data_IF_423333855530
#
_entry.id   IF_423333855530
#
_cell.length_a   1.000
_cell.length_b   1.000
_cell.length_c   1.000
_cell.angle_alpha   90.00
_cell.angle_beta   90.00
_cell.angle_gamma   90.00
#
_symmetry.space_group_name_H-M   'P 1'
#
loop_
_entity.id
_entity.type
_entity.pdbx_description
1 polymer ?
#
# COMPACT_ATOMS: atom_id res chain seq x y z
N UNK A 1 -6.51 -11.98 -10.27
CA UNK A 1 -6.68 -10.89 -11.31
C UNK A 1 -6.74 -9.35 -10.40
N UNK A 2 -6.87 -8.56 -10.81
CA UNK A 2 -6.50 -7.38 -10.22
C UNK A 2 -7.83 -6.24 -10.81
N UNK A 3 -8.23 -6.14 -11.85
CA UNK A 3 -8.78 -5.74 -12.88
C UNK A 3 -9.90 -6.44 -13.47
N UNK A 4 -11.14 -5.23 -13.90
CA UNK A 4 -12.41 -6.30 -14.61
C UNK A 4 -11.17 -5.81 -16.22
N UNK A 5 -10.88 -5.58 -16.66
CA UNK A 5 -10.06 -5.40 -18.06
C UNK A 5 -9.11 -6.52 -17.87
N UNK A 6 -9.52 -7.68 -18.48
CA UNK A 6 -8.65 -8.71 -19.16
C UNK A 6 -8.24 -8.69 -20.50
N UNK A 7 -7.01 -9.65 -20.73
CA UNK A 7 -6.92 -10.16 -21.93
C UNK A 7 -7.49 -11.02 -22.43
N UNK A 8 -8.35 -11.20 -23.24
CA UNK A 8 -9.21 -12.46 -24.17
C UNK A 8 -8.33 -13.40 -24.27
N UNK A 9 -8.21 -14.53 -23.10
CA UNK A 9 -8.04 -15.45 -23.49
C UNK A 9 -6.68 -16.01 -22.76
N UNK A 10 -6.12 -15.18 -22.34
CA UNK A 10 -4.94 -15.18 -21.60
C UNK A 10 -5.06 -14.84 -19.55
N UNK A 11 -4.31 -15.97 -19.19
CA UNK A 11 -4.28 -15.84 -17.65
C UNK A 11 -3.52 -14.56 -17.03
N UNK A 12 -3.27 -13.84 -17.53
CA UNK A 12 -2.30 -12.43 -17.20
C UNK A 12 -3.25 -10.89 -17.43
N UNK A 13 -2.99 -10.41 -16.71
CA UNK A 13 -4.03 -8.37 -17.14
C UNK A 13 -2.39 -8.02 -18.44
N UNK A 14 -2.86 -6.75 -18.89
CA UNK A 14 -2.33 -6.01 -19.62
C UNK A 14 -1.00 -5.70 -18.63
N UNK A 15 -1.37 -4.93 -17.18
CA UNK A 15 -0.15 -4.53 -16.06
C UNK A 15 1.10 -5.46 -16.32
N UNK A 16 0.29 -6.60 -16.31
CA UNK A 16 1.79 -7.93 -15.99
C UNK A 16 2.33 -7.85 -17.50
N UNK A 17 1.41 -7.66 -18.59
CA UNK A 17 2.18 -7.81 -19.82
C UNK A 17 2.91 -6.98 -20.20
N UNK A 18 2.72 -5.44 -20.24
CA UNK A 18 3.57 -4.91 -20.24
C UNK A 18 4.42 -4.11 -19.44
N UNK A 19 4.25 -5.08 -17.77
CA UNK A 19 5.78 -5.26 -17.31
C UNK A 19 6.74 -6.06 -17.49
N UNK A 20 6.40 -7.15 -17.85
CA UNK A 20 7.26 -8.32 -18.52
C UNK A 20 8.05 -7.57 -19.44
N UNK A 21 7.27 -7.29 -20.90
CA UNK A 21 7.77 -6.49 -21.80
C UNK A 21 8.98 -5.43 -21.69
N UNK A 22 8.56 -4.42 -20.65
CA UNK A 22 9.38 -3.40 -20.03
C UNK A 22 10.90 -4.40 -19.65
N UNK A 23 10.70 -5.31 -18.39
CA UNK A 23 11.95 -6.12 -18.22
C UNK A 23 12.96 -6.58 -19.08
N UNK A 24 12.23 -7.20 -20.16
CA UNK A 24 12.79 -8.24 -21.61
C UNK A 24 13.64 -7.04 -22.23
N UNK A 25 13.20 -6.01 -22.33
CA UNK A 25 13.65 -5.10 -22.99
C UNK A 25 15.19 -4.27 -22.27
N UNK A 26 14.36 -3.78 -21.30
CA UNK A 26 15.47 -3.52 -19.89
C UNK A 26 16.57 -4.14 -20.10
N UNK A 27 16.48 -5.47 -19.83
CA UNK A 27 17.56 -6.46 -19.81
C UNK A 27 18.29 -7.04 -21.12
N UNK A 28 17.71 -6.84 -22.74
CA UNK A 28 18.39 -6.63 -23.49
C UNK A 28 18.94 -5.74 -23.93
N UNK A 29 18.48 -4.24 -23.87
CA UNK A 29 19.36 -2.90 -23.43
C UNK A 29 20.57 -3.50 -22.77
N UNK A 30 20.96 -3.93 -21.56
CA UNK A 30 21.80 -4.23 -20.67
C UNK A 30 22.73 -4.98 -21.16
N UNK A 31 22.51 -6.42 -21.59
CA UNK A 31 22.95 -7.67 -22.47
C UNK A 31 23.69 -6.65 -23.77
N UNK A 32 22.74 -6.43 -24.56
CA UNK A 32 23.79 -5.60 -25.89
C UNK A 32 24.52 -4.49 -25.89
N UNK A 33 25.20 -4.54 -24.17
CA UNK A 33 26.40 -3.10 -23.80
C UNK A 33 25.86 -1.72 -23.60
N UNK A 34 25.01 -1.93 -23.15
CA UNK A 34 23.90 -0.61 -22.70
C UNK A 34 24.68 -0.14 -21.25
N UNK A 35 24.52 0.94 -20.98
CA UNK A 35 25.36 1.76 -19.93
C UNK A 35 24.52 1.19 -18.82
N UNK A 36 24.98 1.11 -17.64
CA UNK A 36 24.58 0.79 -16.38
C UNK A 36 25.62 1.13 -15.19
N UNK A 37 24.65 1.91 -14.58
CA UNK A 37 24.96 3.00 -12.78
C UNK A 37 24.64 2.05 -11.66
N UNK A 38 25.99 1.52 -10.68
CA UNK A 38 25.32 0.73 -9.63
C UNK A 38 25.14 1.92 -9.13
N UNK A 39 24.03 2.93 -8.33
CA UNK A 39 23.56 3.38 -7.63
C UNK A 39 24.15 3.25 -6.06
N UNK A 40 23.79 3.56 -5.00
CA UNK A 40 23.60 3.59 -3.93
C UNK A 40 22.43 2.96 -3.45
N UNK A 41 21.06 3.61 -4.26
CA UNK A 41 19.93 3.22 -4.23
C UNK A 41 19.49 1.72 -4.60
N UNK A 42 20.52 1.38 -5.74
CA UNK A 42 20.43 0.02 -6.34
C UNK A 42 21.22 -0.93 -5.27
N UNK A 43 22.23 -0.75 -4.45
CA UNK A 43 22.94 -1.38 -3.60
C UNK A 43 22.04 -1.37 -2.35
N UNK A 44 21.40 -0.82 -1.86
CA UNK A 44 20.09 -1.02 -0.80
C UNK A 44 19.01 -1.78 -1.52
N UNK A 45 18.52 -1.62 -2.24
CA UNK A 45 17.80 -3.11 -3.09
C UNK A 45 18.01 -4.06 -2.57
N UNK A 46 18.98 -4.57 -3.83
CA UNK A 46 19.66 -5.72 -3.54
C UNK A 46 20.26 -6.24 -2.23
N UNK A 47 20.70 -5.60 -1.99
CA UNK A 47 20.79 -6.22 -0.30
C UNK A 47 19.34 -6.47 0.25
N UNK A 48 18.32 -5.67 0.39
CA UNK A 48 17.21 -5.78 0.55
C UNK A 48 16.41 -7.36 0.47
N UNK A 49 16.69 -7.34 -1.29
CA UNK A 49 15.52 -8.32 -1.64
C UNK A 49 16.44 -9.82 -1.64
N UNK A 50 18.18 -9.87 -1.23
CA UNK A 50 18.94 -10.45 -1.06
C UNK A 50 18.17 -11.41 0.70
N UNK A 51 18.42 -10.25 1.23
CA UNK A 51 18.58 -10.84 2.80
C UNK A 51 16.52 -11.47 2.67
N UNK A 52 15.71 -10.57 2.20
CA UNK A 52 14.58 -11.04 2.07
C UNK A 52 14.21 -12.76 1.12
N UNK A 53 15.01 -13.00 0.54
CA UNK A 53 14.74 -14.18 -0.35
C UNK A 53 15.73 -15.16 0.50
N UNK A 54 16.38 -14.70 1.12
CA UNK A 54 17.50 -16.02 2.11
C UNK A 54 16.07 -16.12 3.18
N UNK A 55 15.72 -14.86 4.01
CA UNK A 55 14.63 -15.59 5.01
C UNK A 55 13.48 -16.36 4.06
N UNK A 56 13.06 -15.85 3.01
CA UNK A 56 11.85 -16.58 2.50
C UNK A 56 12.53 -18.08 2.44
N UNK A 57 13.67 -18.26 2.05
CA UNK A 57 13.70 -19.38 1.28
C UNK A 57 14.57 -20.66 3.10
N UNK A 58 14.65 -20.13 4.02
CA UNK A 58 14.71 -20.44 5.32
C UNK A 58 13.25 -21.01 6.09
N UNK A 59 12.23 -19.72 5.96
CA UNK A 59 10.68 -19.93 6.11
C UNK A 59 10.35 -20.94 5.00
N UNK A 60 10.62 -21.18 3.55
CA UNK A 60 10.45 -22.72 2.96
C UNK A 60 10.71 -23.90 3.31
N UNK A 61 12.13 -23.75 3.78
CA UNK A 61 12.63 -25.15 4.06
C UNK A 61 11.93 -25.53 5.49
N UNK A 62 11.41 -24.67 6.63
CA UNK A 62 10.76 -24.79 7.60
C UNK A 62 9.37 -25.10 7.98
N UNK A 63 8.89 -24.41 6.52
CA UNK A 63 7.39 -24.49 5.89
C UNK A 63 7.45 -26.53 5.84
N UNK A 64 8.61 -26.75 4.45
CA UNK A 64 8.63 -27.89 3.89
C UNK A 64 8.19 -29.06 5.48
N UNK A 65 8.99 -29.15 6.41
CA UNK A 65 9.51 -29.98 7.62
C UNK A 65 8.32 -29.59 8.75
N UNK A 66 7.51 -28.53 8.87
CA UNK A 66 6.11 -28.60 9.61
C UNK A 66 5.35 -28.68 9.50
N UNK A 67 4.90 -28.33 7.58
CA UNK A 67 3.27 -28.44 7.60
C UNK A 67 2.97 -28.72 6.05
N UNK A 68 1.73 -28.66 5.38
CA UNK A 68 1.27 -29.30 4.23
C UNK A 68 1.75 -27.93 3.47
N UNK A 69 2.79 -27.51 2.63
CA UNK A 69 2.93 -26.47 1.40
C UNK A 69 2.19 -26.43 0.72
N UNK A 70 1.19 -25.23 0.28
CA UNK A 70 0.95 -24.90 -0.28
C UNK A 70 1.58 -24.11 -1.56
N UNK A 71 1.62 -25.17 -2.38
CA UNK A 71 2.90 -25.10 -3.89
C UNK A 71 2.47 -24.01 -4.59
N UNK A 72 0.93 -23.51 -4.80
CA UNK A 72 0.33 -22.61 -5.75
C UNK A 72 0.55 -21.47 -5.03
N UNK A 73 0.15 -21.32 -3.92
CA UNK A 73 0.19 -19.76 -3.19
C UNK A 73 1.97 -19.33 -3.44
N UNK A 74 3.03 -20.55 -3.17
CA UNK A 74 4.16 -20.25 -3.10
C UNK A 74 4.70 -19.60 -4.35
N UNK A 75 4.38 -20.37 -5.40
CA UNK A 75 4.76 -20.16 -6.30
C UNK A 75 4.19 -18.65 -7.03
N UNK A 76 3.17 -18.17 -6.54
CA UNK A 76 2.30 -17.21 -6.84
C UNK A 76 3.36 -15.87 -6.21
N UNK A 77 2.96 -15.89 -4.76
CA UNK A 77 4.31 -14.98 -4.01
C UNK A 77 5.54 -14.58 -4.50
N UNK A 78 6.33 -15.95 -4.77
CA UNK A 78 7.72 -16.10 -5.30
C UNK A 78 7.85 -15.18 -6.55
N UNK A 79 6.75 -15.33 -7.32
CA UNK A 79 6.76 -14.75 -8.77
C UNK A 79 6.18 -13.21 -8.75
N UNK A 80 5.56 -13.12 -7.81
CA UNK A 80 5.05 -11.47 -7.49
C UNK A 80 6.53 -10.65 -6.91
N UNK A 81 7.00 -11.24 -5.95
CA UNK A 81 8.77 -11.14 -5.24
C UNK A 81 9.58 -11.03 -6.30
N UNK A 82 9.93 -11.83 -7.20
CA UNK A 82 10.78 -11.40 -8.05
C UNK A 82 10.23 -10.69 -9.33
N UNK A 83 9.22 -10.65 -9.52
CA UNK A 83 9.15 -8.99 -10.46
C UNK A 83 9.35 -7.84 -9.71
N UNK A 84 8.64 -7.94 -8.58
CA UNK A 84 8.91 -6.55 -7.39
C UNK A 84 10.57 -6.25 -7.47
N UNK A 85 11.62 -6.93 -6.93
CA UNK A 85 12.69 -7.33 -7.23
C UNK A 85 13.43 -6.83 -7.97
N UNK A 86 13.06 -7.26 -9.65
CA UNK A 86 13.51 -7.20 -10.63
C UNK A 86 13.21 -5.67 -10.91
N UNK A 87 11.72 -5.20 -11.37
CA UNK A 87 11.46 -4.10 -11.58
C UNK A 87 12.36 -2.75 -10.56
N UNK A 88 12.06 -2.72 -9.14
CA UNK A 88 12.76 -1.97 -8.24
C UNK A 88 14.57 -2.01 -8.60
N UNK A 89 15.12 -3.14 -8.46
CA UNK A 89 16.64 -3.00 -8.94
C UNK A 89 16.79 -2.30 -10.52
N UNK A 90 16.18 -2.70 -11.53
CA UNK A 90 16.49 -2.34 -12.83
C UNK A 90 15.87 -1.26 -12.78
N UNK A 91 15.05 -0.71 -11.93
CA UNK A 91 14.91 1.14 -12.15
C UNK A 91 15.73 1.86 -11.43
N UNK A 92 16.46 1.17 -10.64
CA UNK A 92 17.20 1.94 -9.83
C UNK A 92 18.75 1.74 -10.16
N UNK A 93 19.25 0.98 -11.38
CA UNK A 93 20.19 0.30 -12.13
C UNK A 93 20.53 1.37 -13.82
N UNK A 94 19.34 1.92 -13.58
CA UNK A 94 19.76 2.70 -15.10
C UNK A 94 20.28 4.08 -15.02
N UNK A 95 21.08 4.22 -15.84
CA UNK A 95 21.44 5.73 -16.31
C UNK A 95 20.38 6.77 -15.89
N UNK A 96 20.62 7.61 -15.42
CA UNK A 96 19.89 8.81 -14.83
C UNK A 96 18.76 8.46 -13.74
N UNK A 97 18.32 7.28 -13.29
CA UNK A 97 17.35 6.88 -12.62
C UNK A 97 16.89 7.87 -11.85
N UNK A 98 17.32 8.72 -11.40
CA UNK A 98 16.50 9.91 -10.65
C UNK A 98 15.55 10.54 -11.20
N UNK A 99 16.13 11.30 -11.92
CA UNK A 99 15.00 12.01 -13.61
C UNK A 99 14.32 11.57 -14.11
N UNK A 100 14.38 9.75 -14.24
CA UNK A 100 13.58 8.60 -14.99
C UNK A 100 12.54 8.82 -13.96
N UNK A 101 12.73 8.55 -12.92
CA UNK A 101 11.96 7.84 -11.56
C UNK A 101 11.16 9.29 -11.73
N UNK A 102 11.51 10.38 -11.48
CA UNK A 102 10.91 11.57 -11.27
C UNK A 102 9.73 11.38 -12.17
N UNK A 103 10.53 11.43 -13.95
CA UNK A 103 9.54 11.90 -14.55
C UNK A 103 8.55 10.52 -15.33
N UNK A 104 8.41 9.81 -14.55
CA UNK A 104 7.80 8.33 -14.48
C UNK A 104 6.89 8.27 -13.52
N UNK A 105 6.93 9.66 -12.09
CA UNK A 105 6.15 9.50 -11.17
C UNK A 105 4.98 10.02 -11.75
N UNK A 106 5.75 11.61 -12.33
CA UNK A 106 4.81 12.88 -13.10
C UNK A 106 4.03 11.78 -13.65
N UNK A 107 4.07 11.19 -15.17
CA UNK A 107 3.16 10.22 -16.18
C UNK A 107 2.36 9.65 -15.30
N UNK A 108 3.03 8.79 -14.12
CA UNK A 108 1.69 8.11 -12.98
C UNK A 108 0.31 9.36 -12.43
N UNK A 109 0.58 10.32 -12.04
CA UNK A 109 0.06 11.31 -11.18
C UNK A 109 -0.76 11.35 -12.30
N UNK A 110 -0.09 11.82 -13.52
CA UNK A 110 -1.35 12.30 -15.09
C UNK A 110 -2.10 11.72 -15.34
N UNK A 111 -1.59 10.37 -15.95
CA UNK A 111 -2.27 9.08 -15.90
C UNK A 111 -3.28 9.04 -15.10
N UNK A 112 -2.65 8.34 -13.80
CA UNK A 112 -4.22 8.21 -12.67
C UNK A 112 -5.35 9.12 -12.15
N UNK A 113 -4.95 10.33 -12.64
CA UNK A 113 -5.58 11.44 -12.42
C UNK A 113 -6.64 11.28 -13.40
N UNK A 114 -6.40 11.26 -14.59
CA UNK A 114 -7.39 11.22 -16.16
C UNK A 114 -8.29 10.34 -15.59
N UNK A 115 -7.28 9.08 -15.64
CA UNK A 115 -8.21 7.79 -15.33
C UNK A 115 -9.37 7.93 -13.65
N UNK A 116 -8.94 8.25 -12.73
CA UNK A 116 -9.77 8.04 -11.83
C UNK A 116 -10.84 9.25 -12.29
N UNK A 117 -10.92 10.51 -12.70
CA UNK A 117 -11.62 11.32 -13.15
C UNK A 117 -12.73 10.54 -14.34
N UNK A 118 -12.36 9.48 -15.32
CA UNK A 118 -12.50 9.54 -16.15
C UNK A 118 -13.90 7.80 -15.65
N UNK A 119 -13.33 7.03 -14.20
CA UNK A 119 -13.77 6.06 -14.05
C UNK A 119 -15.21 6.60 -12.61
N UNK A 120 -14.92 8.48 -12.15
CA UNK A 120 -15.94 8.97 -11.59
C UNK A 120 -17.08 9.44 -12.51
N UNK A 121 -16.60 9.61 -13.65
CA UNK A 121 -17.67 10.13 -14.53
C UNK A 121 -18.97 8.29 -15.63
N UNK A 122 -17.59 7.14 -15.05
CA UNK A 122 -18.66 6.07 -15.34
C UNK A 122 -19.81 5.81 -14.13
N UNK A 123 -18.95 6.13 -12.82
CA UNK A 123 -19.43 6.00 -11.62
C UNK A 123 -20.72 6.42 -11.62
N UNK A 124 -20.71 8.06 -12.10
CA UNK A 124 -22.04 8.75 -11.59
C UNK A 124 -22.70 8.65 -13.03
N UNK A 125 -22.81 7.65 -13.85
CA UNK A 125 -23.58 8.07 -15.50
C UNK A 125 -23.43 8.71 -16.18
N UNK A 126 -22.60 9.75 -16.44
CA UNK A 126 -21.81 10.91 -17.49
C UNK A 126 -21.23 9.54 -18.32
N UNK A 127 -20.47 8.59 -18.19
CA UNK A 127 -20.01 8.11 -19.06
C UNK A 127 -20.07 6.88 -19.61
N UNK A 128 -20.97 5.99 -20.67
CA UNK A 128 -21.36 5.11 -20.53
C UNK A 128 -20.20 4.01 -20.89
N UNK A 129 -19.85 2.93 -20.02
CA UNK A 129 -18.96 1.37 -20.13
C UNK A 129 -19.99 0.27 -20.43
N UNK A 130 -19.89 -0.07 -21.00
CA UNK A 130 -19.97 -1.27 -21.05
C UNK A 130 -19.08 -2.63 -20.62
N UNK A 131 -19.94 -3.47 -19.74
CA UNK A 131 -19.00 -4.33 -18.73
C UNK A 131 -18.30 -3.90 -17.72
N UNK A 132 -18.07 -2.63 -17.36
CA UNK A 132 -17.82 -2.29 -15.95
C UNK A 132 -18.88 -1.98 -15.17
N UNK A 133 -18.68 -2.69 -13.77
CA UNK A 133 -19.16 -2.20 -12.91
C UNK A 133 -18.89 -0.89 -11.82
N UNK A 134 -18.64 0.07 -12.05
CA UNK A 134 -17.80 1.12 -10.95
C UNK A 134 -18.13 0.68 -9.66
N UNK A 135 -19.10 0.13 -9.12
CA UNK A 135 -20.02 0.14 -7.96
C UNK A 135 -20.00 -1.31 -7.55
N UNK A 136 -19.39 -1.86 -6.40
CA UNK A 136 -19.57 -3.09 -5.54
C UNK A 136 -20.57 -2.86 -4.14
N UNK A 137 -21.74 -2.94 -4.23
CA UNK A 137 -22.65 -2.47 -3.75
C UNK A 137 -22.43 -1.24 -3.17
N UNK A 138 -22.18 0.05 -2.49
CA UNK A 138 -21.95 0.60 -1.57
C UNK A 138 -20.77 1.57 -2.00
N UNK A 139 -19.84 0.79 -2.63
CA UNK A 139 -18.30 1.15 -2.58
C UNK A 139 -18.04 0.99 -4.32
N UNK A 140 -16.97 2.03 -4.40
CA UNK A 140 -16.79 2.35 -5.36
C UNK A 140 -15.41 0.92 -5.90
N UNK A 141 -15.45 0.76 -6.68
CA UNK A 141 -14.33 -0.28 -7.55
C UNK A 141 -13.54 -0.38 -8.84
N UNK A 142 -14.38 0.91 -9.38
CA UNK A 142 -14.04 1.49 -10.13
C UNK A 142 -13.79 0.13 -11.74
N UNK A 143 -12.78 0.37 -12.20
CA UNK A 143 -11.70 -0.78 -13.00
C UNK A 143 -11.18 -1.84 -12.39
N UNK A 144 -11.14 -1.81 -10.87
CA UNK A 144 -10.74 -2.88 -10.31
C UNK A 144 -11.75 -4.22 -10.18
N UNK A 145 -11.56 -5.40 -9.59
CA UNK A 145 -12.20 -6.31 -9.34
C UNK A 145 -13.00 -6.04 -7.84
N UNK A 146 -11.86 -5.50 -6.70
CA UNK A 146 -11.94 -5.25 -5.34
C UNK A 146 -11.61 -3.88 -5.08
N UNK A 147 -12.67 -2.98 -4.18
CA UNK A 147 -12.77 -1.81 -3.21
C UNK A 147 -10.98 -1.63 -3.16
N UNK A 148 -10.80 -2.55 -2.56
CA UNK A 148 -9.40 -2.71 -1.35
C UNK A 148 -8.11 -2.16 -2.39
N UNK A 149 -8.64 -2.56 -3.74
CA UNK A 149 -7.19 -2.45 -4.76
C UNK A 149 -7.54 -1.47 -4.64
N UNK A 150 -8.40 -0.83 -5.91
CA UNK A 150 -8.37 0.78 -6.06
C UNK A 150 -8.11 1.58 -4.64
N UNK A 151 -8.14 1.20 -3.60
CA UNK A 151 -7.97 2.04 -2.69
C UNK A 151 -6.56 1.83 -2.29
N UNK A 152 -6.34 0.63 -2.22
CA UNK A 152 -4.24 0.92 -2.47
C UNK A 152 -3.55 1.44 -3.35
N UNK A 153 -4.04 2.03 -4.83
CA UNK A 153 -3.85 2.52 -5.79
C UNK A 153 -3.70 4.44 -5.17
N UNK A 154 -4.64 4.66 -5.04
CA UNK A 154 -5.16 5.78 -3.86
C UNK A 154 -4.01 6.29 -3.25
N UNK A 155 -3.91 5.08 -1.73
CA UNK A 155 -3.10 5.25 -0.57
C UNK A 155 -1.77 5.13 -1.40
N UNK A 156 -0.55 4.81 -2.42
CA UNK A 156 0.03 5.02 -3.02
C UNK A 156 0.14 6.35 -3.83
N UNK A 157 -0.34 6.65 -4.57
CA UNK A 157 -0.40 8.14 -5.22
C UNK A 157 -0.46 9.20 -4.61
N UNK A 158 -1.53 9.42 -3.48
CA UNK A 158 -1.67 10.25 -2.69
C UNK A 158 -0.32 11.03 -2.14
N UNK A 159 0.73 10.15 -1.31
CA UNK A 159 1.91 10.42 -0.71
C UNK A 159 2.97 10.65 -2.64
N UNK A 160 2.83 10.30 -3.73
CA UNK A 160 3.98 10.17 -4.61
C UNK A 160 3.13 11.65 -5.05
N UNK A 161 1.85 11.93 -5.24
CA UNK A 161 1.45 14.00 -5.85
C UNK A 161 1.98 14.36 -4.78
N UNK A 162 2.04 14.53 -3.77
CA UNK A 162 2.84 15.39 -2.64
C UNK A 162 3.83 15.51 -2.48
N UNK A 163 4.59 14.70 -2.71
CA UNK A 163 5.92 14.38 -3.10
C UNK A 163 6.41 15.16 -4.01
N UNK A 164 5.56 14.95 -5.27
CA UNK A 164 5.95 15.98 -6.30
C UNK A 164 5.37 17.09 -6.27
N UNK A 165 4.80 17.27 -5.32
CA UNK A 165 3.49 19.04 -5.25
C UNK A 165 5.23 19.52 -4.44
N UNK A 166 5.67 18.64 -3.56
CA UNK A 166 6.77 19.91 -2.66
C UNK A 166 7.93 20.00 -3.35
N UNK A 167 8.45 19.32 -4.26
CA UNK A 167 10.04 18.88 -4.27
C UNK A 167 9.70 20.17 -5.87
N UNK A 168 9.41 19.85 -6.32
CA UNK A 168 8.90 20.73 -7.98
C UNK A 168 9.34 22.09 -7.39
N UNK A 169 9.77 23.04 -8.33
CA UNK A 169 9.96 24.59 -8.28
C UNK A 169 8.74 25.00 -9.42
N UNK A 170 8.22 24.74 -10.77
CA UNK A 170 7.42 25.33 -11.34
C UNK A 170 6.10 25.04 -11.19
N UNK A 171 5.36 26.29 -10.75
CA UNK A 171 4.33 26.35 -10.10
C UNK A 171 2.93 26.06 -10.50
N UNK A 172 3.20 25.76 -12.03
CA UNK A 172 2.02 25.32 -12.76
C UNK A 172 1.94 23.16 -12.51
N UNK A 173 3.13 23.00 -12.50
CA UNK A 173 3.49 21.48 -11.61
C UNK A 173 3.16 21.08 -10.50
N UNK A 174 3.14 21.95 -9.29
CA UNK A 174 2.97 22.14 -8.56
C UNK A 174 1.42 22.05 -8.45
N UNK A 175 0.62 23.32 -9.12
CA UNK A 175 -0.51 23.00 -9.07
C UNK A 175 -1.77 21.96 -9.54
N UNK A 176 -0.92 21.30 -10.19
CA UNK A 176 -1.04 20.45 -11.03
C UNK A 176 -1.42 18.92 -9.56
N UNK A 177 -0.23 18.89 -9.29
CA UNK A 177 0.01 18.02 -8.13
C UNK A 177 -0.93 17.95 -7.03
N UNK A 178 -1.25 18.99 -6.42
CA UNK A 178 -2.18 19.59 -5.74
C UNK A 178 -3.50 19.28 -6.28
N UNK A 179 -3.59 19.29 -7.21
CA UNK A 179 -5.33 19.32 -8.29
C UNK A 179 -5.54 17.72 -8.16
N UNK A 180 -4.32 17.00 -8.06
CA UNK A 180 -4.45 15.65 -8.39
C UNK A 180 -4.86 14.86 -7.09
N UNK A 181 -4.59 15.84 -5.97
CA UNK A 181 -5.22 15.02 -4.54
C UNK A 181 -6.51 14.94 -4.64
N UNK A 182 -6.89 15.78 -5.05
CA UNK A 182 -8.75 16.09 -5.31
C UNK A 182 -9.38 14.38 -5.41
N UNK A 183 -9.45 14.40 -6.81
CA UNK A 183 -9.55 13.16 -7.07
C UNK A 183 -8.96 11.95 -6.82
N UNK A 184 -8.01 11.57 -5.86
CA UNK A 184 -7.34 10.63 -5.34
C UNK A 184 -7.78 10.67 -4.24
N UNK A 185 -8.16 11.37 -3.07
CA UNK A 185 -8.61 11.86 -1.93
C UNK A 185 -10.21 11.12 -1.73
N UNK A 186 -10.77 11.85 -3.32
CA UNK A 186 -12.59 11.42 -3.56
C UNK A 186 -12.57 10.00 -3.79
N UNK A 187 -12.09 9.88 -4.63
CA UNK A 187 -11.93 7.82 -5.12
C UNK A 187 -11.85 7.15 -3.86
N UNK A 188 -10.71 7.26 -3.38
CA UNK A 188 -10.15 6.62 -2.12
C UNK A 188 -11.43 6.56 -0.85
N UNK A 189 -12.22 7.66 -0.77
CA UNK A 189 -13.32 7.46 0.25
C UNK A 189 -14.26 6.88 -0.49
N UNK A 190 -14.81 7.16 -1.40
CA UNK A 190 -15.49 6.67 -1.53
C UNK A 190 -15.24 4.30 -1.93
N UNK A 191 -14.34 4.28 -2.10
CA UNK A 191 -13.54 2.84 -1.79
C UNK A 191 -14.21 2.49 -0.58
N UNK A 192 -14.56 2.87 0.89
CA UNK A 192 -14.91 3.19 2.01
C UNK A 192 -14.28 1.66 2.68
N UNK A 193 -12.69 1.78 2.40
CA UNK A 193 -11.26 1.35 3.12
C UNK A 193 -11.00 1.48 4.22
N UNK A 194 -11.13 0.76 5.40
CA UNK A 194 -10.43 1.51 6.51
C UNK A 194 -9.03 1.25 5.92
N UNK A 195 -9.06 0.18 5.70
CA UNK A 195 -7.13 0.00 5.53
C UNK A 195 -6.82 1.60 4.59
N UNK A 196 -7.25 2.31 3.83
CA UNK A 196 -6.89 3.32 2.99
C UNK A 196 -6.93 4.53 4.07
N UNK A 197 -7.65 4.68 4.76
CA UNK A 197 -8.29 5.47 5.83
C UNK A 197 -7.42 5.93 6.60
N UNK A 198 -6.58 4.72 7.48
CA UNK A 198 -5.62 4.58 8.25
C UNK A 198 -4.57 4.66 7.21
N UNK A 199 -3.87 4.66 6.23
CA UNK A 199 -2.51 4.58 5.67
C UNK A 199 -2.65 5.71 5.14
N UNK A 200 -3.29 6.68 5.07
CA UNK A 200 -3.30 8.19 4.30
C UNK A 200 -3.55 8.95 5.88
N UNK A 201 -3.95 8.61 7.22
CA UNK A 201 -3.42 9.34 7.97
C UNK A 201 -1.83 9.39 8.82
N UNK A 202 -1.41 7.64 8.65
CA UNK A 202 -0.27 7.83 9.11
C UNK A 202 0.82 8.43 8.06
N UNK A 203 0.52 8.19 6.60
CA UNK A 203 1.26 8.92 6.04
C UNK A 203 1.14 10.46 6.06
N UNK A 204 0.07 10.91 6.33
CA UNK A 204 -0.03 12.63 6.40
C UNK A 204 0.99 12.77 7.77
N UNK A 205 0.57 11.75 8.68
CA UNK A 205 1.24 12.08 9.95
C UNK A 205 2.84 12.13 10.03
N UNK A 206 3.49 11.52 9.07
CA UNK A 206 5.26 10.93 8.23
C UNK A 206 5.33 11.89 8.11
N UNK A 207 4.43 12.69 6.73
CA UNK A 207 4.70 13.36 6.06
C UNK A 207 5.22 14.98 6.95
N UNK A 208 4.02 15.04 7.64
CA UNK A 208 4.29 16.37 8.90
C UNK A 208 5.18 16.25 9.91
N UNK A 209 5.82 15.01 10.21
CA UNK A 209 6.91 14.97 10.91
C UNK A 209 8.12 15.07 10.46
N UNK A 210 8.35 14.22 9.21
CA UNK A 210 9.69 15.02 8.48
C UNK A 210 9.26 16.42 7.88
N UNK A 211 8.62 16.36 7.36
CA UNK A 211 7.85 18.60 6.79
C UNK A 211 8.65 18.94 7.80
N UNK A 212 8.10 19.22 9.39
CA UNK A 212 8.73 19.72 10.85
C UNK A 212 10.16 19.61 10.63
N UNK A 213 10.54 18.48 10.70
CA UNK A 213 12.04 17.85 11.15
C UNK A 213 13.14 18.69 9.88
N UNK A 214 12.46 18.37 8.39
CA UNK A 214 13.22 19.40 7.89
C UNK A 214 13.12 21.41 7.49
N UNK A 215 12.06 21.50 7.76
CA UNK A 215 12.06 22.61 8.38
C UNK A 215 12.75 23.45 9.85
N UNK A 216 12.93 22.60 10.60
CA UNK A 216 13.88 22.25 11.62
C UNK A 216 15.50 22.52 11.39
N UNK A 217 15.91 21.53 10.42
CA UNK A 217 17.31 21.54 10.10
C UNK A 217 17.90 22.48 9.34
N UNK A 218 16.19 23.14 8.16
CA UNK A 218 17.32 24.10 7.66
C UNK A 218 17.46 25.35 8.00
N UNK A 219 17.79 25.44 9.24
CA UNK A 219 17.70 26.93 10.08
C UNK A 219 19.34 27.02 9.78
N UNK A 220 20.07 28.05 8.83
CA UNK A 220 20.88 29.03 9.51
C UNK A 220 20.27 30.23 9.83
N UNK A 221 20.67 30.20 11.27
CA UNK A 221 20.91 31.18 12.23
C UNK A 221 19.86 32.27 12.58
N UNK A 222 18.23 32.42 12.22
CA UNK A 222 17.19 33.42 12.20
C UNK A 222 16.26 33.00 12.52
N UNK A 223 16.14 32.42 14.14
CA UNK A 223 14.68 31.94 15.11
C UNK A 223 13.72 33.46 14.20
N UNK A 224 12.23 32.68 13.47
CA UNK A 224 11.47 33.63 13.42
C UNK A 224 10.37 33.47 14.24
N UNK A 225 9.74 34.19 14.65
CA UNK A 225 8.09 34.36 15.93
C UNK A 225 7.70 33.13 15.36
N UNK A 226 7.02 32.89 14.51
CA UNK A 226 5.95 31.93 13.62
C UNK A 226 6.36 30.72 13.78
N UNK A 227 7.90 30.10 14.24
CA UNK A 227 8.98 29.10 13.77
C UNK A 227 8.35 28.92 15.66
N UNK A 228 8.93 29.98 16.32
CA UNK A 228 8.60 29.63 18.05
C UNK A 228 7.30 29.20 18.53
N UNK A 229 6.48 30.09 17.82
CA UNK A 229 5.00 29.47 18.13
C UNK A 229 4.50 28.15 17.44
N UNK A 230 5.20 27.72 16.62
CA UNK A 230 4.45 26.35 15.79
C UNK A 230 5.44 25.62 16.91
N UNK A 231 6.51 26.06 17.44
CA UNK A 231 7.50 24.57 18.03
C UNK A 231 6.67 24.54 19.26
N UNK A 232 6.19 25.68 20.02
CA UNK A 232 5.29 25.85 21.61
C UNK A 232 4.10 25.03 21.08
N UNK A 233 3.48 25.15 19.69
CA UNK A 233 2.24 24.34 19.50
C UNK A 233 2.59 22.89 19.43
N UNK A 234 3.41 22.39 18.69
CA UNK A 234 4.05 21.06 18.43
C UNK A 234 4.27 20.57 19.77
N UNK A 235 5.08 21.31 20.58
CA UNK A 235 5.72 20.82 21.73
C UNK A 235 4.30 20.51 23.21
N UNK A 236 3.72 21.85 22.50
CA UNK A 236 2.38 21.81 23.57
C UNK A 236 1.10 20.90 23.33
N UNK A 237 1.00 20.12 21.88
CA UNK A 237 0.11 19.67 21.25
C UNK A 237 0.22 18.40 22.21
N UNK A 238 1.55 17.88 21.97
CA UNK A 238 1.30 16.21 23.06
C UNK A 238 1.32 16.24 24.47
N UNK A 239 1.84 17.74 25.07
CA UNK A 239 1.38 17.63 26.63
C UNK A 239 -0.51 17.54 26.70
N UNK A 240 -0.83 18.42 25.80
CA UNK A 240 -2.06 18.46 25.65
C UNK A 240 -3.37 17.62 25.15
N UNK A 241 -2.75 16.64 24.42
CA UNK A 241 -2.95 15.60 23.65
C UNK A 241 -3.10 14.47 25.02
N UNK A 242 -2.34 14.53 25.64
CA UNK A 242 -1.91 13.70 27.57
C UNK A 242 -2.79 13.71 28.05
N UNK A 243 -2.74 15.63 28.25
CA UNK A 243 -3.65 16.07 29.06
C UNK A 243 -5.50 16.07 28.83
N UNK A 244 -5.77 15.79 27.70
CA UNK A 244 -6.95 15.77 27.28
C UNK A 244 -7.09 14.71 27.23
N UNK A 245 -6.37 13.38 26.89
CA UNK A 245 -6.94 11.97 26.68
C UNK A 245 -7.81 11.24 27.99
N UNK A 246 -7.43 11.73 29.51
CA UNK A 246 -8.61 11.42 30.34
C UNK A 246 -9.75 12.10 30.09
N UNK A 247 -10.10 13.16 29.67
CA UNK A 247 -11.31 14.20 29.47
C UNK A 247 -12.23 13.05 28.36
N UNK A 248 -11.41 12.41 27.40
CA UNK A 248 -12.02 11.98 26.17
C UNK A 248 -12.32 10.63 26.52
N UNK A 249 -11.41 10.10 27.19
CA UNK A 249 -11.34 8.35 28.16
C UNK A 249 -12.54 8.73 29.05
N UNK A 250 -13.12 9.39 29.34
CA UNK A 250 -13.98 9.75 30.73
C UNK A 250 -15.27 9.52 30.45
N UNK A 251 -15.89 9.64 28.38
CA UNK A 251 -16.85 9.36 28.27
C UNK A 251 -16.50 8.09 27.56
N UNK A 252 -17.64 6.83 28.24
CA UNK A 252 -16.92 5.64 27.69
C UNK A 252 -17.65 5.41 26.11
N UNK A 253 -19.05 6.19 25.89
CA UNK A 253 -19.28 6.46 24.50
C UNK A 253 -18.54 7.33 23.21
N UNK A 254 -17.73 7.64 23.76
CA UNK A 254 -17.22 8.66 22.61
C UNK A 254 -15.80 8.32 22.01
N UNK A 255 -15.17 7.29 22.70
CA UNK A 255 -14.15 6.31 22.40
C UNK A 255 -14.37 5.52 21.30
N UNK A 256 -15.68 4.75 21.74
CA UNK A 256 -16.07 3.28 21.52
C UNK A 256 -16.97 4.03 20.11
N UNK A 257 -17.73 5.49 19.68
CA UNK A 257 -18.11 5.99 19.39
C UNK A 257 -17.06 6.60 17.86
N UNK A 258 -16.05 6.79 18.45
CA UNK A 258 -14.91 7.84 17.52
C UNK A 258 -14.31 6.25 16.98
N UNK A 259 -14.16 5.16 17.60
CA UNK A 259 -13.36 3.85 17.18
C UNK A 259 -14.66 3.44 16.32
N UNK A 260 -15.63 3.27 16.34
CA UNK A 260 -17.05 2.71 15.56
C UNK A 260 -17.18 3.47 14.16
N UNK A 261 -17.12 4.88 14.40
CA UNK A 261 -16.96 6.06 13.89
C UNK A 261 -15.38 5.88 12.52
N UNK A 262 -14.42 5.43 12.77
CA UNK A 262 -13.76 4.91 12.37
C UNK A 262 -13.78 3.51 11.42
N UNK A 263 -14.48 2.82 12.00
CA UNK A 263 -15.10 1.56 11.00
C UNK A 263 -15.83 1.31 9.85
N UNK A 264 -15.74 0.57 9.14
CA UNK A 264 -16.26 1.05 8.19
C UNK A 264 -18.55 0.27 8.83
N UNK A 265 -19.07 1.33 8.32
CA UNK A 265 -20.11 1.25 8.75
C UNK A 265 -20.72 1.77 9.97
N UNK A 266 -20.02 2.41 10.77
CA UNK A 266 -20.25 2.82 12.21
C UNK A 266 -20.75 2.11 13.44
N UNK A 267 -19.48 0.66 13.10
CA UNK A 267 -19.68 -0.23 14.02
C UNK A 267 -20.83 -1.23 14.13
N UNK A 268 -21.68 -1.67 13.21
CA UNK A 268 -22.34 -2.35 13.17
C UNK A 268 -22.26 -3.82 13.25
N UNK A 269 -23.21 -4.75 13.25
CA UNK A 269 -22.78 -5.99 13.53
C UNK A 269 -22.38 -7.08 12.41
N UNK A 270 -22.14 -6.55 11.38
CA UNK A 270 -21.01 -6.81 10.32
C UNK A 270 -19.62 -6.56 10.57
N UNK A 271 -19.45 -5.54 10.85
CA UNK A 271 -18.24 -4.69 11.69
C UNK A 271 -17.09 -5.31 12.69
N UNK A 272 -18.37 -5.71 13.83
CA UNK A 272 -18.15 -6.57 15.14
C UNK A 272 -17.17 -7.95 14.53
N UNK A 273 -18.24 -8.63 13.97
CA UNK A 273 -17.90 -10.01 13.31
C UNK A 273 -16.70 -9.97 12.32
N UNK A 274 -16.12 -8.64 11.32
CA UNK A 274 -15.20 -9.03 10.55
C UNK A 274 -13.96 -8.31 11.64
N UNK A 275 -14.13 -7.85 12.47
CA UNK A 275 -13.22 -7.63 13.62
C UNK A 275 -12.29 -8.77 14.18
N UNK A 276 -13.42 -9.57 15.03
CA UNK A 276 -13.68 -10.74 15.78
C UNK A 276 -12.48 -11.99 15.16
N UNK A 277 -13.01 -11.55 13.44
CA UNK A 277 -12.34 -12.52 12.77
C UNK A 277 -10.75 -12.29 12.26
N UNK A 278 -10.68 -11.07 12.52
CA UNK A 278 -9.51 -10.64 12.31
C UNK A 278 -8.04 -10.82 13.66
N UNK A 279 -9.12 -10.87 14.79
CA UNK A 279 -8.41 -10.90 15.39
C UNK A 279 -7.86 -12.27 15.61
N UNK A 280 -9.07 -13.09 15.35
CA UNK A 280 -8.47 -14.79 15.43
C UNK A 280 -7.35 -14.62 14.45
N UNK A 281 -7.33 -14.65 13.47
CA UNK A 281 -6.30 -14.73 12.22
C UNK A 281 -5.25 -14.16 12.47
N UNK A 282 -4.85 -13.20 13.32
CA UNK A 282 -3.62 -12.46 13.96
C UNK A 282 -3.02 -13.12 14.78
N UNK A 283 -3.96 -13.97 16.04
CA UNK A 283 -3.65 -14.68 16.93
C UNK A 283 -3.16 -16.05 16.84
N UNK A 284 -3.57 -16.43 15.36
CA UNK A 284 -3.20 -17.60 14.58
C UNK A 284 -2.21 -17.70 14.46
N UNK A 285 -1.61 -16.05 13.55
CA UNK A 285 -0.82 -15.74 12.78
C UNK A 285 0.45 -15.59 13.47
N UNK A 286 0.45 -15.29 15.17
CA UNK A 286 1.29 -15.27 15.98
C UNK A 286 1.81 -16.71 16.51
N UNK A 287 0.67 -17.38 16.63
CA UNK A 287 0.83 -18.49 17.26
C UNK A 287 1.59 -19.50 16.46
N UNK A 288 1.07 -19.86 14.73
CA UNK A 288 1.86 -20.17 13.97
C UNK A 288 3.36 -19.81 13.93
N UNK A 289 3.59 -18.32 13.74
CA UNK A 289 4.82 -17.55 13.72
C UNK A 289 5.56 -18.45 14.66
N UNK A 290 5.61 -18.49 16.23
CA UNK A 290 6.02 -19.26 17.46
C UNK A 290 6.12 -20.94 17.04
N UNK A 291 5.10 -21.23 16.33
CA UNK A 291 5.16 -22.78 16.14
C UNK A 291 6.67 -22.82 15.01
N UNK A 292 6.74 -21.83 14.23
CA UNK A 292 8.15 -21.98 13.41
C UNK A 292 9.33 -21.29 13.45
N UNK A 293 9.07 -21.10 15.17
CA UNK A 293 10.62 -20.58 15.60
C UNK A 293 10.71 -19.81 14.98
N UNK A 294 9.85 -18.92 14.65
CA UNK A 294 9.93 -16.79 13.97
C UNK A 294 10.69 -17.17 12.84
N UNK A 295 10.89 -18.36 12.40
CA UNK A 295 11.39 -18.29 10.91
C UNK A 295 10.91 -18.61 9.90
N UNK A 296 9.45 -17.94 9.80
CA UNK A 296 8.24 -18.54 9.06
C UNK A 296 8.27 -19.62 8.57
N UNK A 297 7.24 -19.48 7.08
CA UNK A 297 7.23 -21.21 6.52
C UNK A 297 6.83 -20.95 5.30
N UNK A 298 7.86 -19.81 4.62
CA UNK A 298 8.11 -19.13 3.01
C UNK A 298 6.95 -18.84 2.43
N UNK A 299 7.19 -18.14 1.17
CA UNK A 299 6.16 -17.61 0.76
C UNK A 299 4.74 -17.72 0.42
N UNK A 300 3.67 -17.07 0.20
CA UNK A 300 2.21 -17.67 0.30
C UNK A 300 1.20 -17.89 1.81
N UNK A 301 0.18 -18.09 1.39
CA UNK A 301 -1.24 -17.73 3.27
C UNK A 301 -0.41 -19.28 3.78
N UNK A 302 -0.77 -19.61 4.91
CA UNK A 302 -0.42 -20.54 5.70
C UNK A 302 -1.48 -20.39 6.89
N UNK A 303 -2.62 -19.92 7.46
CA UNK A 303 -3.23 -19.79 8.33
C UNK A 303 -4.33 -20.60 8.03
N UNK A 304 -4.80 -21.30 9.09
CA UNK A 304 -5.95 -22.44 8.68
C UNK A 304 -7.45 -21.33 8.67
N UNK A 305 -8.43 -22.43 7.87
CA UNK A 305 -9.77 -21.33 8.39
C UNK A 305 -10.37 -21.02 9.27
N UNK A 306 -11.34 -19.77 9.32
CA UNK A 306 -11.47 -19.41 10.52
C UNK A 306 -12.62 -20.11 10.83
N UNK A 307 -13.00 -20.31 12.24
CA UNK A 307 -14.59 -21.35 12.20
C UNK A 307 -16.24 -20.69 12.03
N UNK A 308 -16.24 -20.29 11.23
CA UNK A 308 -16.99 -19.28 10.73
C UNK A 308 -18.35 -20.00 10.02
N UNK A 309 -19.53 -19.85 10.44
CA UNK A 309 -20.75 -21.22 9.94
C UNK A 309 -20.45 -21.00 8.21
N UNK A 310 -20.85 -19.91 7.36
CA UNK A 310 -20.89 -19.93 6.14
C UNK A 310 -20.04 -19.35 5.39
N UNK A 311 -18.56 -19.98 5.78
CA UNK A 311 -17.67 -19.35 4.54
C UNK A 311 -16.65 -20.51 4.49
N UNK A 312 -17.53 -21.51 4.31
CA UNK A 312 -16.91 -23.56 3.83
C UNK A 312 -16.72 -23.62 1.96
N UNK A 313 -16.68 -22.93 1.81
CA UNK A 313 -16.49 -22.55 0.26
C UNK A 313 -15.12 -21.77 -0.13
N UNK A 314 -14.26 -20.96 0.73
CA UNK A 314 -13.78 -20.57 0.38
C UNK A 314 -12.73 -21.67 0.05
N UNK A 315 -11.06 -21.17 -0.79
CA UNK A 315 -10.03 -22.09 -0.68
C UNK A 315 -9.23 -21.39 0.03
N UNK A 316 -8.31 -22.69 0.40
CA UNK A 316 -7.31 -22.69 1.61
C UNK A 316 -6.10 -22.20 0.73
N UNK A 317 -4.75 -22.15 1.51
CA UNK A 317 -4.65 -21.74 3.05
C UNK A 317 -5.58 -20.06 2.79
N UNK A 318 -5.15 -19.03 4.11
CA UNK A 318 -5.67 -17.88 3.92
C UNK A 318 -4.72 -17.00 4.59
N UNK A 319 -5.02 -15.75 4.61
CA UNK A 319 -3.91 -14.97 5.40
C UNK A 319 -4.40 -13.88 6.34
N UNK A 320 -3.57 -13.52 6.92
CA UNK A 320 -3.73 -12.67 8.28
C UNK A 320 -4.77 -11.50 7.79
N UNK A 321 -4.27 -10.58 6.58
CA UNK A 321 -4.71 -9.48 6.38
C UNK A 321 -4.49 -8.65 6.83
N UNK A 322 -2.97 -8.80 7.39
CA UNK A 322 -2.39 -7.67 8.17
C UNK A 322 -1.01 -7.79 7.24
N UNK A 323 -0.21 -6.85 6.53
CA UNK A 323 1.44 -7.26 5.77
C UNK A 323 2.56 -7.57 6.98
N UNK A 324 2.28 -7.14 7.86
CA UNK A 324 3.59 -7.43 9.26
C UNK A 324 2.82 -8.86 9.25
N UNK A 325 2.14 -9.05 9.53
CA UNK A 325 1.99 -10.47 10.42
C UNK A 325 2.02 -11.91 9.46
N UNK A 326 1.72 -11.27 7.92
CA UNK A 326 1.93 -11.84 7.00
C UNK A 326 3.11 -12.66 5.87
N UNK A 327 4.31 -11.04 6.47
CA UNK A 327 5.49 -11.24 6.28
C UNK A 327 6.22 -11.95 7.26
N UNK A 328 5.92 -12.21 8.32
CA UNK A 328 6.44 -12.79 9.81
C UNK A 328 6.30 -14.21 9.76
N UNK A 329 4.92 -14.59 9.12
CA UNK A 329 4.73 -16.00 9.07
C UNK A 329 5.30 -16.38 7.60
N UNK A 330 5.83 -15.63 6.83
CA UNK A 330 6.62 -15.73 5.69
C UNK A 330 7.61 -16.24 5.62
N UNK A 331 8.60 -15.17 6.55
CA UNK A 331 9.82 -14.93 6.99
C UNK A 331 10.78 -13.97 6.99
#
# INVERSE_FOLDING_TARGET
FASQISVPGLPFGYGELFLIIWIMLSLGRILAGGSIVATPAFAKLAKFWLLLSLTLAVGTFVGYFTSVLYLTGLSHDAMAYVLLASVTCLAALEPDAELRLRRSAWWVIAIATGAFLVQLGVAWGWIHQSEVEPWYWDRLRGWSENPNQLALYCAVFGPLALHLATTTQSRWAQLFAFSSLVPIFYVGRLTKSDTYLYTTILSGLVFLGLWLRAWFASSSGKATLSREIALLLVVGAVPLAIAAAPYVVTEESSVAEFAKSLTKDGGDEATAETFDLRVFLWGQAIETGLQSWSLGLGPGPHLERPPVADKQFLERPFEAHSTILDLYLQG
#
